data_IF_931999422512
#
_entry.id   IF_931999422512
#
_cell.length_a   1.000
_cell.length_b   1.000
_cell.length_c   1.000
_cell.angle_alpha   90.00
_cell.angle_beta   90.00
_cell.angle_gamma   90.00
#
_symmetry.space_group_name_H-M   'P 1'
#
loop_
_entity.id
_entity.type
_entity.pdbx_description
1 polymer ?
#
# COMPACT_ATOMS: atom_id res chain seq x y z
N UNK A 1 7.88 -2.39 -18.91
CA UNK A 1 6.22 -2.07 -18.59
C UNK A 1 6.08 -2.28 -17.16
N UNK A 2 5.83 -1.09 -16.46
CA UNK A 2 5.49 -1.79 -14.71
C UNK A 2 3.73 -2.11 -14.36
N UNK A 3 3.55 -3.06 -13.59
CA UNK A 3 2.04 -3.14 -13.42
C UNK A 3 1.60 -2.46 -12.90
N UNK A 4 0.55 -1.14 -13.41
CA UNK A 4 -0.20 -0.18 -13.01
C UNK A 4 -1.06 -0.77 -11.94
N UNK A 5 -0.75 0.16 -10.65
CA UNK A 5 -1.48 -0.36 -9.05
C UNK A 5 -2.71 -0.79 -9.61
N UNK A 6 -3.72 -1.47 -9.21
CA UNK A 6 -4.67 -2.28 -9.26
C UNK A 6 -5.71 -0.98 -8.49
N UNK A 7 -6.80 -1.63 -8.42
CA UNK A 7 -8.09 -0.39 -7.72
C UNK A 7 -7.92 -1.01 -6.92
N UNK A 8 -8.41 -0.04 -5.85
CA UNK A 8 -8.30 -0.28 -4.20
C UNK A 8 -9.28 -1.23 -3.80
N UNK A 9 -8.76 -1.66 -2.43
CA UNK A 9 -9.68 -2.72 -2.03
C UNK A 9 -10.77 -2.50 -1.51
N UNK A 10 -11.71 -3.63 -1.86
CA UNK A 10 -13.43 -3.56 -1.16
C UNK A 10 -12.92 -4.13 0.27
N UNK A 11 -14.03 -3.25 0.75
CA UNK A 11 -13.75 -3.91 2.40
C UNK A 11 -15.12 -4.66 2.05
N UNK A 12 -15.01 -5.95 2.75
CA UNK A 12 -15.42 -7.39 2.92
C UNK A 12 -16.93 -6.72 3.68
N UNK A 13 -16.73 -6.07 4.11
CA UNK A 13 -18.10 -5.55 5.48
C UNK A 13 -19.22 -5.26 4.62
N UNK A 14 -18.97 -4.08 3.74
CA UNK A 14 -19.97 -3.28 2.83
C UNK A 14 -20.14 -3.83 1.47
N UNK A 15 -18.76 -4.48 0.89
CA UNK A 15 -18.64 -4.07 -0.04
C UNK A 15 -18.59 -3.13 -1.28
N UNK A 16 -18.32 -1.84 -0.72
CA UNK A 16 -17.24 -0.82 -1.39
C UNK A 16 -16.07 -0.66 -0.91
N UNK A 17 -15.23 0.39 -1.56
CA UNK A 17 -14.10 0.57 -1.57
C UNK A 17 -13.68 0.81 0.18
N UNK A 18 -12.52 0.35 0.43
CA UNK A 18 -11.97 0.84 1.85
C UNK A 18 -11.98 1.82 2.65
N UNK A 19 -12.46 2.73 2.59
CA UNK A 19 -12.57 3.83 3.37
C UNK A 19 -11.22 4.20 4.08
N UNK A 20 -10.88 3.25 4.84
CA UNK A 20 -9.92 2.67 6.19
C UNK A 20 -8.39 3.16 5.43
N UNK A 21 -8.42 2.33 4.12
CA UNK A 21 -6.97 2.49 3.23
C UNK A 21 -6.93 3.82 2.72
N UNK A 22 -6.31 4.95 3.23
CA UNK A 22 -5.67 6.40 2.31
C UNK A 22 -5.55 6.42 1.27
N UNK A 23 -4.44 5.47 0.90
CA UNK A 23 -3.77 5.49 -0.46
C UNK A 23 -4.83 4.55 -1.42
N UNK A 24 -5.04 5.19 -2.20
CA UNK A 24 -5.41 4.97 -3.51
C UNK A 24 -4.10 4.43 -4.81
N UNK A 25 -4.58 3.84 -5.68
CA UNK A 25 -3.81 3.49 -6.81
C UNK A 25 -3.00 4.58 -7.94
N UNK A 26 -3.71 5.76 -7.83
CA UNK A 26 -2.90 6.65 -8.43
C UNK A 26 -2.04 7.69 -7.35
N UNK A 27 -2.54 8.19 -5.98
CA UNK A 27 -1.69 8.79 -4.86
C UNK A 27 -0.78 7.81 -4.98
N UNK A 28 -0.65 6.60 -4.81
CA UNK A 28 0.71 5.36 -4.28
C UNK A 28 1.96 5.54 -4.90
N UNK A 29 1.95 6.08 -5.78
CA UNK A 29 3.60 6.91 -6.37
C UNK A 29 3.47 8.31 -5.42
N UNK A 30 2.81 8.75 -4.69
CA UNK A 30 3.29 10.27 -3.94
C UNK A 30 3.91 9.22 -1.92
N UNK A 31 3.49 8.06 -2.06
CA UNK A 31 3.62 7.18 -0.72
C UNK A 31 4.57 6.37 -0.61
N UNK A 32 5.96 6.51 -1.03
CA UNK A 32 7.04 5.51 -0.51
C UNK A 32 6.76 5.05 0.11
N UNK A 33 7.54 3.52 -0.17
CA UNK A 33 7.93 2.76 1.40
C UNK A 33 8.70 3.09 2.35
N UNK A 34 8.58 2.80 3.58
CA UNK A 34 10.29 3.12 4.44
C UNK A 34 10.70 2.15 4.23
N UNK A 35 12.00 2.96 4.52
CA UNK A 35 13.41 2.66 3.90
C UNK A 35 13.75 0.91 4.64
N UNK A 36 13.93 0.00 4.08
CA UNK A 36 14.44 -1.07 4.74
C UNK A 36 15.21 -0.65 6.40
N UNK A 37 14.79 -1.37 7.15
CA UNK A 37 16.08 -1.32 8.33
C UNK A 37 17.36 -2.13 8.37
N UNK A 38 18.33 -1.47 8.17
CA UNK A 38 19.61 -3.10 8.73
C UNK A 38 19.62 -3.09 10.07
N UNK A 39 19.05 -4.36 10.59
CA UNK A 39 19.64 -4.66 11.71
C UNK A 39 20.61 -5.47 11.73
N UNK A 40 21.50 -4.79 12.72
CA UNK A 40 22.43 -5.25 13.32
C UNK A 40 22.07 -6.92 13.85
N UNK A 41 22.90 -7.79 13.05
CA UNK A 41 22.93 -9.19 13.78
C UNK A 41 23.36 -9.53 15.39
N UNK A 42 22.92 -9.72 16.10
CA UNK A 42 23.50 -10.14 17.57
C UNK A 42 24.77 -10.93 17.43
N UNK A 43 25.53 -10.93 17.92
CA UNK A 43 26.82 -12.16 18.45
C UNK A 43 26.41 -13.60 18.60
#
# INVERSE_FOLDING_TARGET
MGIKPGPKPIAESTGKEDKRRRVTPENKPKHPGLKEHDHKKGE
#
